data_IF_879424989639
#
_entry.id   IF_879424989639
#
_cell.length_a   1.000
_cell.length_b   1.000
_cell.length_c   1.000
_cell.angle_alpha   90.00
_cell.angle_beta   90.00
_cell.angle_gamma   90.00
#
_symmetry.space_group_name_H-M   'P 1'
#
loop_
_entity.id
_entity.type
_entity.pdbx_description
1 polymer ?
#
# COMPACT_ATOMS: atom_id res chain seq x y z
N UNK A 1 5.28 21.22 -1.51
CA UNK A 1 4.73 19.63 -0.87
C UNK A 1 4.50 19.10 -2.35
N UNK A 2 5.85 18.01 -2.24
CA UNK A 2 4.98 17.31 -3.36
C UNK A 2 4.16 17.36 -3.71
N UNK A 3 3.27 16.33 -4.70
CA UNK A 3 2.04 15.98 -5.15
C UNK A 3 1.97 14.53 -4.59
N UNK A 4 1.31 13.89 -4.04
CA UNK A 4 1.55 12.38 -3.85
C UNK A 4 1.50 11.65 -5.07
N UNK A 5 2.39 10.48 -5.01
CA UNK A 5 2.60 9.60 -6.15
C UNK A 5 1.61 9.08 -6.13
N UNK A 6 1.24 8.62 -7.32
CA UNK A 6 -0.10 7.60 -7.72
C UNK A 6 0.06 6.44 -8.27
N UNK A 7 -0.60 5.69 -8.61
CA UNK A 7 -0.42 4.53 -9.09
C UNK A 7 -1.57 3.83 -9.24
N UNK A 8 -2.41 3.13 -10.74
CA UNK A 8 -3.65 2.20 -11.15
C UNK A 8 -3.17 0.75 -10.41
N UNK A 9 -3.76 0.02 -9.30
CA UNK A 9 -4.37 -1.22 -9.00
C UNK A 9 -5.63 -1.53 -9.63
N UNK A 10 -6.05 -2.43 -10.49
CA UNK A 10 -7.62 -3.02 -10.73
C UNK A 10 -8.75 -2.15 -10.80
N UNK A 11 -7.70 -0.76 -12.21
CA UNK A 11 -8.23 0.11 -12.81
C UNK A 11 -9.02 0.82 -11.28
N UNK A 12 -8.71 0.99 -10.50
CA UNK A 12 -8.27 1.79 -9.39
C UNK A 12 -7.36 2.91 -9.29
N UNK A 13 -7.62 4.12 -9.02
CA UNK A 13 -6.24 5.06 -8.60
C UNK A 13 -5.89 4.75 -7.56
N UNK A 14 -4.78 4.77 -7.02
CA UNK A 14 -4.62 5.19 -5.72
C UNK A 14 -3.50 6.42 -5.71
N UNK A 15 -3.35 6.94 -4.57
CA UNK A 15 -2.66 7.94 -3.94
C UNK A 15 -1.53 7.01 -2.85
N UNK A 16 -0.32 7.15 -2.81
CA UNK A 16 0.98 6.15 -2.35
C UNK A 16 1.40 7.10 -1.50
N UNK A 17 1.43 7.12 -0.16
CA UNK A 17 2.21 7.33 1.05
C UNK A 17 3.12 6.60 1.58
N UNK A 18 4.20 7.06 1.14
CA UNK A 18 5.82 6.16 2.07
C UNK A 18 6.36 6.91 3.18
N UNK A 19 6.42 6.82 4.30
CA UNK A 19 6.99 7.43 5.84
C UNK A 19 6.09 8.02 6.49
N UNK A 20 6.43 8.53 7.36
CA UNK A 20 5.16 8.51 8.66
C UNK A 20 3.84 9.50 8.00
N UNK A 21 2.66 8.91 9.19
CA UNK A 21 1.66 9.91 8.68
C UNK A 21 1.46 10.26 9.70
N UNK A 22 1.70 11.60 9.92
CA UNK A 22 1.27 12.44 11.26
C UNK A 22 -0.10 12.56 11.72
N UNK A 23 -1.16 12.32 10.71
CA UNK A 23 -2.88 12.29 10.77
C UNK A 23 -3.06 12.48 9.06
N UNK A 24 -4.34 11.82 9.17
CA UNK A 24 -5.16 11.91 7.75
C UNK A 24 -6.31 12.56 8.60
N UNK A 25 -7.29 13.80 7.60
CA UNK A 25 -8.88 14.11 8.07
C UNK A 25 -9.17 13.53 6.98
N UNK A 26 -10.23 12.18 7.16
CA UNK A 26 -10.68 11.62 5.23
C UNK A 26 -12.12 12.72 4.82
N UNK A 27 -11.67 12.43 3.62
CA UNK A 27 -12.96 13.00 2.67
C UNK A 27 -13.27 11.83 1.97
N UNK A 28 -13.81 10.84 2.49
CA UNK A 28 -14.32 9.69 1.98
C UNK A 28 -14.55 9.24 0.62
N UNK A 29 -13.83 9.66 0.09
CA UNK A 29 -13.56 8.87 -1.56
C UNK A 29 -12.92 7.97 -2.18
N UNK A 30 -11.31 8.56 -1.53
CA UNK A 30 -10.17 8.52 -1.68
C UNK A 30 -9.35 7.24 -1.44
N UNK A 31 -8.80 6.21 -2.30
CA UNK A 31 -8.52 4.92 -2.32
C UNK A 31 -6.87 5.30 -2.10
N UNK A 32 -6.38 4.59 -0.61
CA UNK A 32 -4.67 4.97 -0.49
C UNK A 32 -4.16 4.36 -0.17
N UNK A 33 -2.84 4.00 -0.48
CA UNK A 33 -1.79 2.70 -0.07
C UNK A 33 -0.93 3.76 0.80
N UNK A 34 -0.67 3.33 2.22
CA UNK A 34 0.17 4.25 3.33
C UNK A 34 1.22 2.98 3.72
N UNK A 35 2.33 3.39 3.78
CA UNK A 35 3.54 2.05 3.80
C UNK A 35 4.23 3.05 4.83
N UNK A 36 4.15 2.82 6.20
CA UNK A 36 4.91 3.77 7.51
C UNK A 36 6.10 2.61 7.51
N UNK A 37 7.03 2.33 6.98
CA UNK A 37 8.24 1.18 7.47
C UNK A 37 9.35 2.09 6.10
N UNK A 38 10.66 1.90 6.38
CA UNK A 38 11.48 2.36 5.17
C UNK A 38 11.83 1.04 3.90
N UNK A 39 11.19 1.35 3.17
CA UNK A 39 11.55 0.63 1.56
C UNK A 39 12.70 -0.15 1.67
N UNK A 40 13.61 0.32 2.10
CA UNK A 40 15.19 -0.18 2.39
C UNK A 40 15.33 -1.35 3.05
N UNK A 41 14.42 -1.90 4.00
CA UNK A 41 14.43 -2.93 4.96
C UNK A 41 13.29 -3.76 4.50
N UNK A 42 13.77 -5.29 4.75
CA UNK A 42 12.60 -6.61 3.73
C UNK A 42 11.09 -5.93 4.27
N UNK A 43 10.92 -6.04 5.70
CA UNK A 43 9.96 -5.44 6.06
C UNK A 43 9.01 -4.43 5.38
N UNK A 44 9.53 -3.50 5.25
CA UNK A 44 9.09 -2.42 4.18
C UNK A 44 8.90 -2.96 2.64
N UNK A 45 9.76 -3.51 2.22
CA UNK A 45 9.33 -4.07 0.66
C UNK A 45 7.83 -5.11 1.26
N UNK A 46 8.18 -6.10 1.79
CA UNK A 46 7.09 -6.78 2.19
C UNK A 46 5.62 -6.32 2.27
N UNK A 47 5.42 -5.15 3.37
CA UNK A 47 4.43 -4.56 3.23
C UNK A 47 4.33 -3.46 2.06
N UNK A 48 5.05 -2.93 1.12
CA UNK A 48 4.31 -2.66 -0.40
C UNK A 48 4.07 -3.40 -1.02
N UNK A 49 4.50 -4.78 -1.00
CA UNK A 49 4.15 -5.59 -1.80
C UNK A 49 2.39 -5.93 -1.52
N UNK A 50 2.79 -6.63 0.02
CA UNK A 50 0.89 -6.77 0.60
C UNK A 50 -0.09 -5.72 0.46
N UNK A 51 0.39 -4.73 0.36
CA UNK A 51 -1.11 -3.41 0.49
C UNK A 51 -1.21 -3.69 -1.69
N UNK A 52 -0.27 -3.94 -2.20
CA UNK A 52 0.10 -3.40 -3.81
C UNK A 52 -1.26 -4.97 -4.16
N UNK A 53 -0.87 -6.40 -3.31
CA UNK A 53 -1.93 -7.44 -3.40
C UNK A 53 -3.28 -6.89 -3.07
N UNK A 54 -3.51 -6.50 -2.01
CA UNK A 54 -4.94 -5.74 -1.62
C UNK A 54 -5.28 -4.96 -2.61
N UNK A 55 -4.44 -3.64 -2.92
CA UNK A 55 -4.72 -2.80 -4.35
C UNK A 55 -5.75 -3.67 -5.94
N UNK A 56 -5.03 -4.41 -5.85
CA UNK A 56 -5.37 -5.38 -6.73
C UNK A 56 -6.64 -5.97 -6.64
N UNK A 57 -6.65 -6.37 -5.40
CA UNK A 57 -8.02 -7.55 -5.16
C UNK A 57 -7.66 -8.91 -5.37
N UNK A 58 -6.34 -9.48 -5.19
CA UNK A 58 -5.60 -10.64 -5.37
C UNK A 58 -6.17 -11.82 -4.54
N UNK A 59 -6.39 -11.25 -3.44
CA UNK A 59 -7.21 -12.68 -2.24
C UNK A 59 -7.88 -11.56 -1.55
N UNK A 60 -8.71 -12.34 -1.07
CA UNK A 60 -9.41 -11.92 0.62
C UNK A 60 -8.63 -12.30 1.98
N UNK A 61 -7.71 -13.59 1.37
CA UNK A 61 -7.45 -14.47 2.45
C UNK A 61 -5.78 -13.54 3.03
N UNK A 62 -6.46 -13.22 3.90
CA UNK A 62 -4.77 -12.25 4.76
C UNK A 62 -3.73 -12.59 4.42
N UNK A 63 -3.82 -14.23 5.24
CA UNK A 63 -2.78 -15.34 5.71
C UNK A 63 -2.11 -15.63 3.68
N UNK A 64 -2.90 -15.66 3.14
CA UNK A 64 -2.29 -15.77 1.45
C UNK A 64 -1.35 -14.60 1.07
N UNK A 65 -2.12 -13.23 1.09
CA UNK A 65 -1.50 -11.90 0.75
C UNK A 65 -0.23 -12.25 1.43
N UNK A 66 -0.28 -11.90 2.61
CA UNK A 66 1.28 -12.03 3.78
C UNK A 66 2.42 -13.30 3.13
N UNK A 67 1.92 -14.42 3.34
CA UNK A 67 2.73 -15.19 2.46
C UNK A 67 3.27 -15.01 1.32
N UNK A 68 2.35 -14.39 0.30
CA UNK A 68 2.81 -13.63 -1.31
C UNK A 68 4.03 -13.06 -1.37
N UNK A 69 3.45 -11.93 -0.28
CA UNK A 69 4.48 -10.79 -0.22
C UNK A 69 5.85 -10.88 0.66
N UNK A 70 5.70 -11.97 1.72
CA UNK A 70 7.20 -12.42 2.12
C UNK A 70 7.82 -13.07 1.00
N UNK A 71 7.45 -14.22 0.24
CA UNK A 71 7.91 -14.91 -0.68
C UNK A 71 8.66 -14.14 -1.59
N UNK A 72 8.68 -12.87 -2.42
CA UNK A 72 8.76 -12.23 -3.11
C UNK A 72 9.99 -11.29 -3.10
#
# INVERSE_FOLDING_TARGET
MSLPKTHTFNGLKYSIFIGDLDGNCDTDNKLWIVIERDLKERIGLETAIHEGLHACSWSKEEKIVGKVAHDI
#
